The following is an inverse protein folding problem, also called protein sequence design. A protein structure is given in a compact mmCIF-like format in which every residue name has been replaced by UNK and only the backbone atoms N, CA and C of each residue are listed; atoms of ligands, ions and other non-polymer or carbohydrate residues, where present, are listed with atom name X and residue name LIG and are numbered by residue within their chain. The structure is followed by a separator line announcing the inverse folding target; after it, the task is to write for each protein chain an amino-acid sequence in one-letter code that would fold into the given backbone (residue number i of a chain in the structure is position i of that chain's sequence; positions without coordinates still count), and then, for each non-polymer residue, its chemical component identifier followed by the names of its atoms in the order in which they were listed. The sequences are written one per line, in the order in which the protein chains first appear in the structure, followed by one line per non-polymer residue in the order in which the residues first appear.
data_IF_841171877523
#
_entry.id   IF_841171877523
#
_cell.length_a   1.000
_cell.length_b   1.000
_cell.length_c   1.000
_cell.angle_alpha   90.00
_cell.angle_beta   90.00
_cell.angle_gamma   90.00
#
_symmetry.space_group_name_H-M   'P 1'
#
loop_
_entity.id
_entity.type
_entity.pdbx_description
1 polymer ?
#
# COMPACT_ATOMS: atom_id res chain seq x y z
N UNK A 1 -15.57 37.38 1.20
CA UNK A 1 -15.45 35.93 0.55
C UNK A 1 -13.96 35.56 0.50
N UNK A 2 -13.17 35.16 1.40
CA UNK A 2 -12.02 34.92 0.89
C UNK A 2 -11.59 33.47 0.51
N UNK A 3 -11.49 33.26 -0.51
CA UNK A 3 -10.68 31.86 -1.32
C UNK A 3 -9.61 31.60 0.04
N UNK A 4 -10.11 30.55 0.64
CA UNK A 4 -9.07 29.34 1.42
C UNK A 4 -8.75 28.82 0.44
N UNK A 5 -7.69 29.00 -0.40
CA UNK A 5 -6.57 28.07 -1.08
C UNK A 5 -6.55 26.26 -0.14
N UNK A 6 -7.98 25.84 -0.03
CA UNK A 6 -7.50 24.71 0.82
C UNK A 6 -6.35 23.49 0.17
N UNK A 7 -5.06 23.09 0.82
CA UNK A 7 -4.11 22.24 0.18
C UNK A 7 -5.54 21.14 -0.53
N UNK A 8 -5.70 20.73 -1.82
CA UNK A 8 -6.11 19.25 -2.09
C UNK A 8 -5.64 18.24 -1.66
N UNK A 9 -6.64 17.82 -0.56
CA UNK A 9 -6.25 16.60 0.37
C UNK A 9 -6.05 16.77 1.83
N UNK A 10 -6.23 18.09 2.12
CA UNK A 10 -6.40 18.45 3.68
C UNK A 10 -7.65 18.36 4.52
N UNK A 11 -8.54 17.99 4.14
CA UNK A 11 -9.54 17.28 4.86
C UNK A 11 -9.02 15.66 5.15
N UNK A 12 -8.57 14.76 4.27
CA UNK A 12 -8.29 13.59 4.54
C UNK A 12 -7.07 13.40 5.18
N UNK A 13 -6.21 14.30 5.52
CA UNK A 13 -5.04 14.33 6.27
C UNK A 13 -5.55 15.19 7.45
N UNK A 14 -6.28 15.85 7.79
CA UNK A 14 -6.86 16.31 9.18
C UNK A 14 -7.85 14.96 9.97
N UNK A 15 -8.40 13.82 9.04
CA UNK A 15 -9.00 12.47 9.22
C UNK A 15 -8.09 11.92 9.60
N UNK A 16 -7.46 11.20 8.98
CA UNK A 16 -5.91 10.58 9.12
C UNK A 16 -5.65 11.02 10.50
N UNK A 17 -5.19 12.36 11.31
CA UNK A 17 -4.58 12.76 12.18
C UNK A 17 -5.81 12.32 13.00
N UNK A 18 -7.15 12.38 12.78
CA UNK A 18 -8.03 12.52 13.58
C UNK A 18 -8.19 11.04 14.33
N UNK A 19 -7.67 9.96 13.11
CA UNK A 19 -8.13 8.40 13.82
C UNK A 19 -7.06 7.74 14.11
N UNK A 20 -5.91 8.50 13.58
CA UNK A 20 -4.34 7.74 14.02
C UNK A 20 -4.29 7.67 15.44
N UNK A 21 -4.53 8.20 17.18
CA UNK A 21 -4.55 7.53 18.02
C UNK A 21 -5.17 6.42 18.40
N UNK A 22 -6.57 6.03 17.31
CA UNK A 22 -7.23 5.03 17.31
C UNK A 22 -6.91 3.71 17.22
N UNK A 23 -6.53 3.80 15.85
CA UNK A 23 -5.67 2.82 15.28
C UNK A 23 -4.06 2.39 15.88
N UNK A 24 -3.58 3.46 16.31
CA UNK A 24 -2.04 3.14 17.60
C UNK A 24 -2.43 2.49 18.57
N UNK A 25 -3.23 2.59 19.02
CA UNK A 25 -3.80 1.90 20.45
C UNK A 25 -4.17 0.84 20.18
N UNK A 26 -5.33 0.55 19.38
CA UNK A 26 -5.80 -0.49 18.65
C UNK A 26 -4.33 -1.65 18.32
N UNK A 27 -3.09 -1.49 17.70
CA UNK A 27 -1.86 -2.40 17.12
C UNK A 27 -1.30 -2.10 18.41
N UNK A 28 -1.02 -1.46 19.59
CA UNK A 28 -0.43 -2.18 20.85
C UNK A 28 -1.54 -3.05 21.84
N UNK A 29 -2.49 -2.70 21.60
CA UNK A 29 -3.64 -3.46 22.50
C UNK A 29 -3.41 -5.20 21.63
N UNK A 30 -3.37 -5.44 20.42
CA UNK A 30 -3.17 -6.53 19.58
C UNK A 30 -1.80 -7.06 19.76
N UNK A 31 -0.47 -6.49 20.24
CA UNK A 31 0.34 -6.89 20.66
C UNK A 31 0.42 -7.55 21.73
N UNK A 32 0.06 -6.89 23.15
CA UNK A 32 0.00 -7.38 24.09
C UNK A 32 -1.11 -8.36 24.43
N UNK A 33 -1.86 -8.79 23.15
CA UNK A 33 -2.67 -9.85 23.69
C UNK A 33 -2.05 -10.86 22.75
N UNK A 34 -1.24 -11.11 22.01
CA UNK A 34 -0.62 -12.36 21.25
C UNK A 34 0.62 -12.79 22.24
N UNK A 35 1.39 -11.49 23.10
CA UNK A 35 2.17 -12.37 24.26
C UNK A 35 1.36 -12.85 25.89
N UNK A 36 0.65 -12.70 25.74
CA UNK A 36 -0.61 -12.89 26.96
C UNK A 36 -0.90 -14.30 26.66
N UNK A 37 -0.88 -15.33 25.73
CA UNK A 37 -1.90 -16.50 24.82
C UNK A 37 -0.87 -17.45 26.01
N UNK A 38 -0.17 -17.28 26.45
CA UNK A 38 0.08 -18.14 28.05
C UNK A 38 0.41 -19.43 28.14
N UNK A 39 2.36 -19.69 27.38
CA UNK A 39 2.73 -20.37 27.20
C UNK A 39 3.73 -20.62 27.84
N UNK A 40 4.32 -22.06 28.85
CA UNK A 40 4.85 -22.57 29.87
C UNK A 40 6.43 -22.63 29.00
N UNK A 41 6.56 -22.56 27.68
CA UNK A 41 7.89 -22.50 27.08
C UNK A 41 8.71 -21.01 27.76
N UNK A 42 10.14 -20.83 26.98
CA UNK A 42 10.97 -20.02 27.67
C UNK A 42 10.74 -18.63 26.76
N UNK A 43 9.37 -18.44 27.51
CA UNK A 43 8.34 -17.16 27.07
C UNK A 43 9.81 -15.66 26.63
N UNK A 44 11.11 -15.42 27.71
CA UNK A 44 11.67 -15.01 27.20
C UNK A 44 12.80 -15.01 25.93
N UNK A 45 12.71 -16.03 25.93
CA UNK A 45 13.29 -16.58 24.00
C UNK A 45 12.30 -16.29 22.79
N UNK A 46 10.88 -16.64 22.83
CA UNK A 46 9.80 -16.37 22.07
C UNK A 46 9.56 -14.36 22.00
N UNK A 47 9.79 -13.92 23.39
CA UNK A 47 9.95 -12.38 23.24
C UNK A 47 10.87 -11.80 22.53
N UNK A 48 12.26 -12.48 22.61
CA UNK A 48 13.09 -12.22 22.41
C UNK A 48 13.60 -12.35 20.63
N UNK A 49 13.25 -13.59 20.09
CA UNK A 49 13.13 -14.11 18.71
C UNK A 49 12.54 -13.59 18.13
N UNK A 50 10.58 -13.52 18.40
CA UNK A 50 9.48 -13.71 17.67
C UNK A 50 8.83 -12.25 17.94
N UNK A 51 8.46 -11.89 19.34
CA UNK A 51 6.98 -11.22 19.70
C UNK A 51 7.82 -9.75 19.51
N UNK A 52 8.63 -9.96 20.25
CA UNK A 52 9.73 -8.00 20.15
C UNK A 52 10.01 -8.16 19.28
N UNK A 53 10.76 -8.49 18.06
CA UNK A 53 11.30 -7.48 16.85
C UNK A 53 10.04 -7.42 16.24
N UNK A 54 9.28 -8.66 15.83
CA UNK A 54 7.51 -7.84 15.47
C UNK A 54 7.00 -6.83 15.82
N UNK A 55 7.15 -6.42 17.51
CA UNK A 55 5.95 -5.41 17.66
C UNK A 55 6.99 -4.47 17.48
N UNK A 56 8.16 -4.30 17.30
CA UNK A 56 8.81 -3.51 17.11
C UNK A 56 9.09 -2.79 15.40
N UNK A 57 9.21 -3.58 14.73
CA UNK A 57 8.77 -3.24 13.74
C UNK A 57 7.67 -2.51 13.22
N UNK A 58 6.22 -3.48 13.96
CA UNK A 58 5.05 -2.53 13.71
C UNK A 58 4.83 -1.26 14.42
N UNK A 59 5.48 -1.28 15.39
CA UNK A 59 5.56 0.23 16.08
C UNK A 59 6.28 0.96 15.28
N UNK A 60 6.91 0.93 14.29
CA UNK A 60 7.97 1.90 13.49
C UNK A 60 7.32 3.07 13.06
N UNK A 61 6.74 3.30 13.16
CA UNK A 61 5.94 4.55 12.56
C UNK A 61 4.88 4.48 11.40
N UNK A 62 4.24 5.44 10.84
CA UNK A 62 3.70 5.58 9.18
C UNK A 62 2.49 6.32 9.20
N UNK A 63 2.22 6.59 8.02
CA UNK A 63 0.74 7.27 8.11
C UNK A 63 -0.64 6.78 8.30
N UNK A 64 -0.40 5.17 8.26
CA UNK A 64 -1.40 4.76 8.83
C UNK A 64 -2.80 4.53 8.15
N UNK A 65 -2.74 4.60 6.51
CA UNK A 65 -3.63 5.07 5.47
C UNK A 65 -4.42 4.05 5.22
N UNK A 66 -3.48 2.67 5.62
CA UNK A 66 -4.66 1.01 5.06
C UNK A 66 -5.49 0.94 5.88
N UNK A 67 -5.01 0.75 7.52
CA UNK A 67 -6.15 1.04 8.66
C UNK A 67 -7.19 1.72 8.48
N UNK A 68 -7.01 3.55 8.66
CA UNK A 68 -7.66 4.62 8.35
C UNK A 68 -8.66 4.51 7.41
N UNK A 69 -8.30 3.65 5.99
CA UNK A 69 -9.58 3.14 5.04
C UNK A 69 -10.37 2.23 5.54
N UNK A 70 -9.88 1.36 6.51
CA UNK A 70 -11.01 0.94 6.83
C UNK A 70 -12.18 1.39 7.92
N UNK A 71 -11.18 2.27 8.78
CA UNK A 71 -12.38 2.88 9.19
C UNK A 71 -13.29 3.85 8.63
N UNK A 72 -12.78 4.32 7.72
CA UNK A 72 -13.47 5.23 6.51
C UNK A 72 -14.59 4.23 6.03
N UNK A 73 -14.22 3.16 5.75
CA UNK A 73 -15.31 2.39 4.94
C UNK A 73 -16.30 1.72 5.67
N UNK A 74 -16.20 1.94 7.31
CA UNK A 74 -17.22 1.41 7.65
C UNK A 74 -18.29 2.78 8.03
N UNK A 75 -17.40 3.98 8.26
CA UNK A 75 -18.32 5.10 7.93
C UNK A 75 -18.76 5.43 7.21
N UNK A 76 -18.51 4.94 5.78
CA UNK A 76 -19.03 5.34 4.33
C UNK A 76 -20.38 4.73 4.25
N UNK A 77 -20.59 3.52 5.06
CA UNK A 77 -21.70 3.19 4.75
C UNK A 77 -22.73 3.21 5.87
N UNK A 78 -22.71 4.21 6.71
CA UNK A 78 -23.78 5.00 7.74
C UNK A 78 -23.28 4.11 9.55
N UNK A 79 -22.29 3.29 9.10
CA UNK A 79 -21.00 2.90 10.33
C UNK A 79 -20.93 3.28 11.13
N UNK A 80 -19.80 3.27 12.60
CA UNK A 80 -18.27 4.08 13.12
C UNK A 80 -17.22 3.33 13.28
N UNK A 81 -16.36 4.11 13.30
CA UNK A 81 -14.81 3.81 13.04
C UNK A 81 -14.99 2.20 13.71
N UNK A 82 -15.18 2.03 15.20
CA UNK A 82 -15.34 1.21 16.15
C UNK A 82 -14.91 -0.55 15.44
N UNK A 83 -16.41 -0.45 14.60
CA UNK A 83 -16.70 -1.52 13.77
C UNK A 83 -15.22 -2.12 12.91
N UNK A 84 -14.58 -1.13 12.55
CA UNK A 84 -13.54 -1.74 11.96
C UNK A 84 -12.32 -1.66 12.01
N UNK A 85 -11.75 -1.47 13.60
CA UNK A 85 -10.75 -1.78 14.13
C UNK A 85 -9.92 -2.76 14.17
N UNK A 86 -10.12 -3.78 14.96
CA UNK A 86 -10.09 -5.50 14.44
C UNK A 86 -9.16 -5.63 13.24
N UNK A 87 -10.34 -5.25 11.92
CA UNK A 87 -9.89 -4.75 10.51
C UNK A 87 -9.09 -4.40 10.35
N UNK A 88 -8.52 -2.93 10.69
CA UNK A 88 -7.98 -2.11 10.64
C UNK A 88 -6.48 -2.71 10.88
N UNK A 89 -6.48 -3.38 11.84
CA UNK A 89 -5.33 -4.08 12.46
C UNK A 89 -4.43 -5.11 11.99
N UNK A 90 -5.67 -5.79 11.44
CA UNK A 90 -5.35 -7.24 10.59
C UNK A 90 -4.71 -6.20 9.07
N UNK A 91 -5.01 -5.43 8.99
CA UNK A 91 -4.56 -4.80 7.41
C UNK A 91 -3.17 -4.22 7.56
N UNK A 92 -2.68 -3.69 9.08
CA UNK A 92 -1.65 -3.20 8.94
C UNK A 92 -0.25 -4.25 9.14
N UNK A 93 -0.96 -5.71 10.17
CA UNK A 93 -0.27 -6.80 10.00
C UNK A 93 0.17 -6.78 9.17
N UNK A 94 -0.96 -7.52 7.84
CA UNK A 94 -0.21 -7.65 6.43
C UNK A 94 0.75 -7.03 5.93
N UNK A 95 0.28 -6.08 5.95
CA UNK A 95 1.46 -4.76 5.63
C UNK A 95 2.84 -5.07 6.50
N UNK A 96 3.26 -5.53 7.58
CA UNK A 96 4.23 -5.32 8.30
C UNK A 96 4.71 -6.85 7.49
N UNK A 97 3.88 -7.56 7.22
CA UNK A 97 4.77 -8.66 6.81
C UNK A 97 4.74 -8.77 5.33
N UNK A 98 4.27 -8.16 4.86
CA UNK A 98 4.60 -7.86 3.39
C UNK A 98 5.83 -6.85 3.29
N UNK A 99 5.96 -6.23 3.99
CA UNK A 99 7.51 -5.15 4.33
C UNK A 99 8.74 -6.33 4.70
N UNK A 100 8.42 -6.91 5.30
CA UNK A 100 9.33 -7.29 6.52
C UNK A 100 9.85 -8.63 5.15
N UNK A 101 9.09 -8.84 4.30
CA UNK A 101 9.33 -10.32 3.41
C UNK A 101 9.59 -9.33 2.28
N UNK A 102 9.30 -8.79 2.27
CA UNK A 102 10.00 -7.59 0.91
C UNK A 102 11.27 -7.06 0.67
N UNK A 103 12.09 -6.49 2.01
CA UNK A 103 12.97 -6.31 2.48
C UNK A 103 13.97 -7.21 2.65
N UNK A 104 13.79 -8.58 2.40
CA UNK A 104 14.52 -9.91 2.15
C UNK A 104 14.52 -9.85 0.60
N UNK A 105 13.49 -9.98 -0.03
CA UNK A 105 13.59 -10.27 -1.57
C UNK A 105 14.22 -9.29 -2.27
N UNK A 106 14.36 -8.17 -1.85
CA UNK A 106 14.82 -6.62 -2.63
C UNK A 106 16.13 -6.46 -1.85
N UNK A 107 16.73 -7.59 -0.84
CA UNK A 107 17.90 -7.20 -0.26
C UNK A 107 18.15 -5.18 0.41
N UNK A 108 16.98 -5.06 0.75
CA UNK A 108 16.88 -3.71 1.14
C UNK A 108 17.81 -3.53 2.07
N UNK A 109 18.42 -2.45 2.75
CA UNK A 109 19.25 -2.54 3.66
C UNK A 109 18.52 -1.62 5.07
N UNK A 110 17.44 -0.56 4.65
CA UNK A 110 17.08 0.04 5.56
C UNK A 110 15.22 0.21 5.09
N UNK A 111 14.45 -0.01 6.26
CA UNK A 111 13.12 0.61 6.51
C UNK A 111 12.82 1.57 7.44
N UNK A 112 12.26 2.89 6.74
CA UNK A 112 12.09 4.04 7.63
C UNK A 112 12.88 4.81 8.18
N UNK A 113 14.10 4.42 7.94
CA UNK A 113 15.12 4.98 8.32
C UNK A 113 16.22 4.20 9.21
N UNK A 114 15.22 3.27 9.65
CA UNK A 114 16.08 2.02 10.51
C UNK A 114 16.95 0.78 9.71
N UNK A 115 17.96 -0.19 10.07
CA UNK A 115 17.97 -1.59 9.78
C UNK A 115 16.88 -2.55 9.41
N UNK A 116 17.04 -2.84 8.46
CA UNK A 116 15.41 -3.99 7.93
C UNK A 116 16.28 -5.60 9.08
N UNK A 117 14.60 -5.88 9.43
CA UNK A 117 14.77 -6.76 10.53
C UNK A 117 15.42 -8.15 10.71
N UNK A 118 15.76 -8.02 8.72
CA UNK A 118 16.67 -9.12 8.55
C UNK A 118 18.00 -8.97 8.26
N UNK A 119 18.63 -7.64 8.41
CA UNK A 119 19.67 -7.38 8.53
C UNK A 119 20.22 -7.79 10.24
N UNK A 120 19.43 -7.30 11.02
CA UNK A 120 19.79 -7.11 12.56
C UNK A 120 19.71 -8.73 13.32
N UNK A 121 18.84 -9.44 12.71
CA UNK A 121 17.88 -10.73 13.43
C UNK A 121 18.17 -12.29 12.60
N UNK A 122 18.71 -11.41 11.41
CA UNK A 122 18.95 -12.68 10.73
C UNK A 122 17.70 -13.21 9.90
N UNK A 123 17.98 -13.47 8.35
CA UNK A 123 16.74 -13.87 7.31
C UNK A 123 15.81 -15.25 7.70
N UNK A 124 16.08 -16.22 8.31
CA UNK A 124 15.10 -17.16 9.23
C UNK A 124 14.38 -16.32 10.43
N UNK A 125 14.93 -15.43 11.33
CA UNK A 125 14.23 -14.95 12.34
C UNK A 125 12.87 -13.86 11.36
N UNK A 126 13.67 -13.35 10.48
CA UNK A 126 12.89 -12.21 10.22
C UNK A 126 11.74 -12.89 8.93
N UNK A 127 11.89 -13.95 8.52
CA UNK A 127 10.54 -14.94 7.50
C UNK A 127 9.48 -15.11 9.37
N UNK A 128 10.39 -15.84 10.08
CA UNK A 128 9.40 -16.65 10.70
C UNK A 128 8.33 -15.06 11.56
N UNK A 129 8.97 -13.71 11.79
CA UNK A 129 8.30 -12.79 11.99
C UNK A 129 6.96 -12.39 11.14
N UNK A 130 7.54 -12.89 10.03
CA UNK A 130 6.22 -11.88 8.86
C UNK A 130 5.65 -12.83 8.76
N UNK A 131 6.00 -14.38 8.87
CA UNK A 131 5.09 -15.57 8.95
C UNK A 131 4.05 -15.27 10.09
N UNK A 132 4.18 -15.20 11.35
CA UNK A 132 3.89 -14.57 12.76
C UNK A 132 2.89 -13.54 12.13
N UNK A 133 2.98 -12.23 11.62
CA UNK A 133 2.53 -11.42 11.32
C UNK A 133 0.73 -11.84 10.35
N UNK A 134 1.37 -12.79 8.97
CA UNK A 134 0.31 -12.82 8.47
C UNK A 134 -0.86 -13.97 9.30
N UNK A 135 -0.18 -14.72 10.01
CA UNK A 135 -0.85 -15.59 11.06
C UNK A 135 -2.13 -14.81 12.06
N UNK A 136 -1.44 -13.21 13.11
CA UNK A 136 -2.44 -12.74 13.14
C UNK A 136 -3.29 -11.85 12.08
N UNK A 137 -2.69 -11.83 11.19
CA UNK A 137 -3.87 -11.03 10.39
C UNK A 137 -5.37 -11.55 10.47
N UNK A 138 -5.70 -13.00 10.51
CA UNK A 138 -7.06 -13.97 11.11
C UNK A 138 -7.12 -13.63 12.26
N UNK A 139 -6.30 -13.78 13.28
CA UNK A 139 -6.04 -14.00 14.34
C UNK A 139 -6.51 -13.07 15.37
N UNK A 140 -6.72 -11.93 14.93
CA UNK A 140 -7.24 -10.47 15.67
C UNK A 140 -8.90 -10.19 15.02
N UNK A 141 -9.01 -10.83 14.07
CA UNK A 141 -10.21 -11.07 13.45
C UNK A 141 -10.77 -11.49 14.09
N UNK A 142 -10.23 -12.99 14.03
CA UNK A 142 -11.11 -14.52 15.16
C UNK A 142 -11.66 -13.90 16.47
N UNK A 143 -10.93 -13.12 16.79
CA UNK A 143 -10.98 -13.14 18.27
C UNK A 143 -11.66 -11.99 18.75
N UNK A 144 -12.41 -11.14 17.85
CA UNK A 144 -13.12 -10.02 18.17
C UNK A 144 -14.57 -10.04 18.25
N UNK A 145 -14.93 -10.45 19.79
CA UNK A 145 -16.07 -10.27 20.11
C UNK A 145 -16.88 -9.67 19.57
N UNK A 146 -16.63 -8.13 19.41
CA UNK A 146 -17.03 -7.08 19.28
C UNK A 146 -17.94 -7.20 17.49
N UNK A 147 -17.14 -7.91 16.64
CA UNK A 147 -17.85 -8.44 15.59
C UNK A 147 -18.69 -9.45 15.42
N UNK A 148 -20.09 -9.75 14.90
CA UNK A 148 -20.71 -10.43 14.87
C UNK A 148 -20.66 -11.60 13.58
N UNK A 149 -20.44 -12.64 14.10
CA UNK A 149 -19.81 -14.36 13.48
C UNK A 149 -20.24 -13.76 12.27
N UNK A 150 -21.31 -13.82 11.58
CA UNK A 150 -21.71 -13.69 9.74
C UNK A 150 -20.75 -12.62 9.11
N UNK A 151 -20.76 -11.13 9.71
CA UNK A 151 -19.80 -10.40 9.66
C UNK A 151 -18.05 -10.61 9.35
N UNK A 152 -17.80 -11.63 10.57
CA UNK A 152 -16.58 -11.53 10.56
C UNK A 152 -15.64 -12.38 9.50
N UNK A 153 -16.85 -13.81 8.99
CA UNK A 153 -16.76 -14.78 8.08
C UNK A 153 -16.63 -13.76 6.76
N UNK A 154 -17.21 -12.85 6.37
CA UNK A 154 -17.12 -11.73 5.43
C UNK A 154 -15.97 -11.02 5.10
N UNK A 155 -15.37 -10.45 6.42
CA UNK A 155 -14.01 -9.81 6.46
C UNK A 155 -13.17 -10.48 6.25
N UNK A 156 -12.96 -12.01 6.63
CA UNK A 156 -12.20 -13.09 6.25
C UNK A 156 -11.47 -13.38 5.10
N UNK A 157 -12.89 -13.42 4.33
CA UNK A 157 -12.65 -14.08 3.15
C UNK A 157 -12.44 -12.70 2.21
N UNK A 158 -12.68 -11.45 2.43
CA UNK A 158 -11.92 -10.21 1.65
C UNK A 158 -10.24 -10.13 2.15
N UNK A 159 -10.30 -10.14 3.46
CA UNK A 159 -8.75 -10.70 3.76
C UNK A 159 -8.17 -11.54 3.08
N UNK A 160 -8.68 -12.71 3.51
CA UNK A 160 -8.03 -13.90 1.91
C UNK A 160 -7.83 -13.54 0.65
N UNK A 161 -8.95 -12.68 -0.24
CA UNK A 161 -8.66 -12.34 -1.47
C UNK A 161 -7.78 -11.12 -1.36
N UNK A 162 -7.76 -10.27 -0.84
CA UNK A 162 -6.77 -9.05 -0.80
C UNK A 162 -5.27 -9.57 -0.57
N UNK A 163 -5.27 -10.87 0.39
CA UNK A 163 -3.50 -11.33 0.17
C UNK A 163 -3.32 -11.96 -0.68
N UNK A 164 -4.16 -12.85 -1.45
CA UNK A 164 -4.12 -13.51 -3.00
C UNK A 164 -3.65 -12.57 -3.73
N UNK A 165 -4.55 -11.68 -4.18
CA UNK A 165 -4.37 -10.18 -5.18
C UNK A 165 -2.69 -10.19 -5.18
N UNK A 166 -2.50 -9.65 -3.79
CA UNK A 166 -1.26 -8.95 -3.29
C UNK A 166 -0.17 -9.85 -3.72
N UNK A 167 0.26 -11.51 -3.56
CA UNK A 167 0.75 -12.16 -3.77
C UNK A 167 1.46 -12.83 -4.84
N UNK A 168 -0.18 -12.41 -5.64
CA UNK A 168 -0.07 -12.62 -7.31
C UNK A 168 0.36 -11.83 -8.13
N UNK A 169 0.51 -10.52 -7.43
CA UNK A 169 0.81 -9.41 -8.31
C UNK A 169 2.54 -9.38 -7.64
N UNK A 170 3.22 -9.43 -6.73
CA UNK A 170 4.70 -9.72 -6.64
C UNK A 170 4.92 -10.60 -6.70
N UNK A 171 4.39 -11.62 -7.35
CA UNK A 171 4.60 -13.15 -7.97
C UNK A 171 5.63 -12.83 -9.35
N UNK A 172 4.33 -11.70 -9.88
CA UNK A 172 4.65 -11.13 -11.83
C UNK A 172 5.64 -10.07 -11.55
N UNK A 173 5.75 -9.46 -10.95
CA UNK A 173 7.10 -8.30 -9.92
C UNK A 173 8.93 -8.82 -10.21
N UNK A 174 8.51 -10.02 -8.97
CA UNK A 174 9.75 -10.33 -8.58
C UNK A 174 9.80 -11.82 -9.93
N UNK A 175 9.06 -12.31 -10.81
CA UNK A 175 9.51 -12.66 -11.74
C UNK A 175 10.10 -12.44 -13.09
N UNK A 176 9.19 -11.71 -12.97
CA UNK A 176 10.08 -10.46 -14.50
C UNK A 176 11.04 -9.89 -14.61
N UNK A 177 11.64 -9.10 -13.05
CA UNK A 177 12.86 -9.40 -12.66
C UNK A 177 14.18 -9.99 -12.69
N UNK A 178 13.54 -11.58 -12.20
CA UNK A 178 14.51 -12.59 -12.06
C UNK A 178 14.52 -13.13 -13.71
N UNK A 179 13.61 -13.20 -14.36
CA UNK A 179 14.02 -13.49 -15.57
C UNK A 179 14.25 -12.39 -17.01
N UNK A 180 14.69 -11.21 -16.37
CA UNK A 180 15.30 -10.15 -17.70
C UNK A 180 14.62 -9.87 -18.04
N UNK A 181 12.66 -9.55 -17.95
CA UNK A 181 11.29 -9.43 -18.81
C UNK A 181 11.74 -7.78 -18.96
N UNK A 182 11.85 -8.03 -20.17
CA UNK A 182 11.94 -5.69 -20.95
C UNK A 182 10.72 -6.13 -21.73
N UNK A 183 10.22 -6.70 -22.74
CA UNK A 183 8.99 -7.30 -22.89
C UNK A 183 7.41 -6.94 -22.36
N UNK A 184 7.21 -6.35 -20.84
CA UNK A 184 6.21 -5.96 -20.41
C UNK A 184 5.49 -4.61 -21.13
N UNK A 185 4.65 -5.46 -21.08
CA UNK A 185 3.67 -4.25 -21.50
C UNK A 185 2.92 -3.16 -20.44
N UNK A 186 2.68 -1.79 -20.95
CA UNK A 186 2.03 -0.63 -19.63
C UNK A 186 0.88 -1.73 -19.10
N UNK A 187 0.07 -2.57 -20.06
CA UNK A 187 -1.57 -3.36 -19.51
C UNK A 187 -0.85 -3.57 -18.46
N UNK A 188 0.24 -5.13 -18.46
CA UNK A 188 0.89 -5.75 -17.82
C UNK A 188 1.32 -5.60 -16.53
N UNK A 189 1.73 -4.26 -16.37
CA UNK A 189 1.99 -3.47 -15.57
C UNK A 189 0.83 -3.24 -14.50
N UNK A 190 -0.28 -2.78 -15.10
CA UNK A 190 -0.91 -2.13 -14.74
C UNK A 190 -2.04 -2.89 -13.96
N UNK A 191 -1.81 -4.45 -14.77
CA UNK A 191 -2.58 -5.55 -13.57
C UNK A 191 -1.90 -5.91 -12.68
N UNK A 192 -0.24 -5.81 -12.50
CA UNK A 192 0.60 -6.43 -11.94
C UNK A 192 0.51 -5.52 -10.65
N UNK A 193 0.57 -3.86 -10.77
CA UNK A 193 0.14 -3.02 -9.45
C UNK A 193 -0.94 -3.01 -9.00
N UNK A 194 -2.16 -3.35 -9.91
CA UNK A 194 -3.66 -3.55 -9.25
C UNK A 194 -3.68 -4.65 -8.21
N UNK A 195 -3.20 -5.71 -8.35
CA UNK A 195 -2.84 -7.09 -7.55
C UNK A 195 -1.53 -6.67 -6.44
N UNK A 196 -0.19 -6.47 -6.65
CA UNK A 196 0.67 -6.15 -5.78
C UNK A 196 0.47 -4.54 -4.49
N UNK A 197 -0.82 -3.57 -5.17
CA UNK A 197 -0.89 -2.07 -4.22
C UNK A 197 -2.18 -1.82 -4.53
N UNK A 198 -2.90 -1.47 -5.35
CA UNK A 198 -4.07 -1.21 -5.28
C UNK A 198 -5.36 -2.09 -4.38
N UNK A 199 -5.41 -2.95 -4.64
CA UNK A 199 -6.31 -4.10 -3.20
C UNK A 199 -5.85 -3.72 -2.09
N UNK A 200 -4.89 -3.93 -1.59
CA UNK A 200 -4.23 -3.97 -0.40
C UNK A 200 -4.18 -2.59 0.45
N UNK A 201 -3.90 -1.46 -0.43
CA UNK A 201 -3.72 -0.44 -0.04
C UNK A 201 -4.79 0.59 -0.17
N UNK A 202 -6.41 0.03 -1.00
CA UNK A 202 -7.65 1.34 -0.91
C UNK A 202 -8.71 0.30 -0.88
N UNK A 203 -8.47 -0.81 -1.92
CA UNK A 203 -9.96 -0.98 -2.30
C UNK A 203 -10.25 -1.94 -1.17
N UNK A 204 -9.57 -3.27 -0.78
CA UNK A 204 -9.75 -3.99 0.40
C UNK A 204 -9.79 -3.01 1.67
N UNK A 205 -9.38 -2.26 2.03
CA UNK A 205 -9.41 -1.79 3.16
C UNK A 205 -10.82 -1.13 3.25
N UNK A 206 -11.49 -0.36 2.17
CA UNK A 206 -12.76 0.38 1.93
C UNK A 206 -13.90 -0.66 2.11
N UNK A 207 -13.77 -1.93 1.13
CA UNK A 207 -14.54 -3.16 1.44
C UNK A 207 -14.48 -3.78 2.77
N UNK A 208 -13.52 -4.20 3.21
CA UNK A 208 -13.23 -4.57 4.54
C UNK A 208 -14.26 -3.68 5.80
N UNK A 209 -13.80 -2.59 5.54
CA UNK A 209 -14.76 -1.48 6.41
C UNK A 209 -15.68 -1.79 6.73
N UNK A 210 -16.52 -1.56 4.96
CA UNK A 210 -17.82 -1.90 4.97
C UNK A 210 -18.74 -2.81 5.38
N UNK A 211 -18.35 -4.11 5.40
CA UNK A 211 -18.24 -5.31 5.28
C UNK A 211 -18.78 -5.52 6.91
N UNK A 212 -17.44 -4.93 7.69
CA UNK A 212 -17.17 -5.27 9.34
C UNK A 212 -18.91 -4.21 9.83
N UNK A 213 -18.96 -3.57 8.67
CA UNK A 213 -19.92 -2.15 9.63
C UNK A 213 -21.38 -2.87 9.05
N UNK A 214 -21.48 -3.80 8.50
CA UNK A 214 -22.71 -5.20 7.85
C UNK A 214 -23.34 -4.10 6.55
N UNK A 215 -22.44 -4.23 5.79
CA UNK A 215 -22.97 -3.49 4.69
C UNK A 215 -23.48 -4.53 3.58
N UNK A 216 -24.54 -4.56 2.57
CA UNK A 216 -24.84 -5.00 1.71
C UNK A 216 -23.56 -5.67 0.56
N UNK A 217 -23.55 -6.86 0.20
CA UNK A 217 -22.52 -7.05 -0.83
C UNK A 217 -21.79 -6.44 -1.99
N UNK A 218 -23.52 -5.71 -2.35
CA UNK A 218 -23.46 -4.93 -3.48
C UNK A 218 -22.48 -3.37 -2.97
N UNK A 219 -23.03 -2.86 -2.08
CA UNK A 219 -22.54 -1.22 -1.47
C UNK A 219 -20.48 -1.49 -1.09
N UNK A 220 -21.33 -3.12 -0.85
CA UNK A 220 -19.18 -3.42 -0.71
C UNK A 220 -18.33 -2.98 -2.01
N UNK A 221 -18.81 -4.38 -2.77
CA UNK A 221 -18.60 -4.12 -4.11
C UNK A 221 -18.02 -2.46 -4.81
N UNK A 222 -19.35 -1.79 -4.67
CA UNK A 222 -18.63 -0.37 -5.08
C UNK A 222 -18.12 0.52 -4.82
N UNK A 223 -17.30 -0.03 -3.34
CA UNK A 223 -16.32 0.42 -2.63
C UNK A 223 -15.00 0.33 -3.40
N UNK A 224 -14.93 -0.98 -3.50
CA UNK A 224 -13.76 -1.58 -4.44
C UNK A 224 -13.57 -0.95 -5.90
N UNK A 225 -14.73 -0.65 -6.36
CA UNK A 225 -14.55 0.01 -7.92
C UNK A 225 -14.13 1.23 -8.01
N UNK A 226 -14.55 2.11 -6.52
CA UNK A 226 -13.61 3.28 -6.30
C UNK A 226 -12.79 3.28 -5.75
N UNK A 227 -12.32 2.50 -4.96
CA UNK A 227 -11.06 2.25 -4.18
C UNK A 227 -9.52 1.55 -5.16
N UNK A 228 -9.84 0.81 -6.10
CA UNK A 228 -8.82 0.81 -7.31
C UNK A 228 -8.35 1.36 -8.23
N UNK A 229 -9.04 2.38 -8.92
CA UNK A 229 -8.25 3.23 -9.71
C UNK A 229 -7.26 4.34 -8.06
N UNK A 230 -8.07 4.28 -7.01
CA UNK A 230 -7.15 5.47 -6.32
C UNK A 230 -6.22 4.85 -6.23
N UNK A 231 -6.41 3.70 -5.68
CA UNK A 231 -5.04 2.70 -4.87
C UNK A 231 -3.86 2.57 -6.48
N UNK A 232 -4.62 2.61 -7.46
CA UNK A 232 -3.17 2.50 -8.77
C UNK A 232 -2.96 4.28 -8.49
N UNK A 233 -3.44 5.47 -8.83
CA UNK A 233 -3.02 6.33 -8.59
C UNK A 233 -2.47 6.45 -7.57
N UNK A 234 -2.37 5.97 -6.41
CA UNK A 234 -1.29 5.86 -5.32
C UNK A 234 -0.16 5.61 -5.84
N UNK A 235 -0.09 4.44 -6.37
CA UNK A 235 1.56 3.69 -6.94
C UNK A 235 1.91 4.18 -8.22
N UNK A 236 1.16 4.71 -8.73
CA UNK A 236 1.93 5.78 -10.10
C UNK A 236 2.43 6.87 -9.42
N UNK A 237 1.88 7.77 -8.72
CA UNK A 237 2.64 8.60 -7.57
C UNK A 237 4.02 8.80 -6.87
N UNK A 238 3.64 6.89 -6.46
CA UNK A 238 4.91 6.46 -5.94
C UNK A 238 6.22 6.35 -6.68
N UNK A 239 5.56 6.15 -7.87
CA UNK A 239 6.72 5.54 -8.88
C UNK A 239 7.24 6.94 -9.80
N UNK A 240 6.47 8.05 -9.62
CA UNK A 240 6.83 9.14 -10.16
C UNK A 240 7.85 9.95 -9.07
N UNK A 241 7.43 9.51 -8.03
CA UNK A 241 8.26 10.70 -6.71
C UNK A 241 9.68 9.45 -6.35
N UNK A 242 9.71 8.55 -6.86
CA UNK A 242 10.63 7.92 -7.14
C UNK A 242 11.95 7.93 -7.57
N UNK A 243 11.41 8.27 -9.47
CA UNK A 243 12.00 8.97 -10.43
C UNK A 243 12.81 10.65 -10.32
N UNK A 244 11.54 11.14 -9.89
CA UNK A 244 11.92 12.37 -10.12
C UNK A 244 10.97 13.46 -8.95
N UNK A 245 10.70 12.82 -7.68
CA UNK A 245 10.71 13.57 -7.04
C UNK A 245 11.89 14.45 -6.27
N UNK A 246 11.63 15.07 -5.11
CA UNK A 246 12.48 15.91 -4.39
C UNK A 246 13.68 14.71 -3.48
N UNK A 247 15.24 14.91 -4.50
CA UNK A 247 15.64 13.66 -3.63
C UNK A 247 16.30 14.34 -2.04
N UNK A 248 16.30 14.96 -1.95
CA UNK A 248 16.56 15.57 -0.50
C UNK A 248 15.74 14.83 0.86
N UNK A 249 13.89 14.71 0.09
CA UNK A 249 12.79 14.02 0.75
C UNK A 249 12.65 12.50 1.28
N UNK A 250 13.34 12.42 -0.64
CA UNK A 250 13.25 10.86 -0.92
C UNK A 250 14.69 9.98 0.22
N UNK A 251 16.04 10.91 -0.09
CA UNK A 251 17.18 10.13 0.49
C UNK A 251 17.65 9.11 -0.19
N UNK A 252 17.93 8.19 0.33
CA UNK A 252 19.14 6.57 0.06
C UNK A 252 17.69 6.28 -1.57
N UNK A 253 16.57 6.50 -1.25
CA UNK A 253 15.20 5.71 -1.99
C UNK A 253 15.29 6.65 -3.24
N UNK A 254 15.81 7.47 -3.51
CA UNK A 254 15.76 8.39 -4.66
C UNK A 254 16.33 7.65 -5.78
N UNK A 255 15.18 7.05 -7.19
CA UNK A 255 15.87 6.28 -8.54
C UNK A 255 16.19 4.82 -7.77
N UNK A 256 15.91 4.93 -6.89
CA UNK A 256 15.80 3.24 -6.48
C UNK A 256 15.27 2.13 -7.60
N UNK A 257 14.52 2.59 -8.18
CA UNK A 257 13.34 1.87 -9.17
C UNK A 257 14.53 1.37 -10.36
N UNK A 258 15.19 2.66 -10.38
CA UNK A 258 16.24 2.28 -11.45
C UNK A 258 17.97 1.26 -11.34
N UNK A 259 17.74 1.40 -10.27
CA UNK A 259 18.85 0.38 -9.76
C UNK A 259 18.71 -0.95 -9.25
N UNK A 260 17.03 -0.61 -8.81
CA UNK A 260 16.62 -2.33 -8.72
C UNK A 260 15.92 -3.13 -10.34
N UNK A 261 16.14 -2.15 -11.03
CA UNK A 261 16.17 -2.52 -12.70
C UNK A 261 14.06 -2.81 -12.50
N UNK A 262 13.32 -2.16 -11.47
CA UNK A 262 12.23 -2.23 -11.52
C UNK A 262 11.20 -1.78 -13.15
N UNK A 263 10.13 -2.44 -13.28
CA UNK A 263 9.11 -1.92 -14.76
C UNK A 263 8.11 -1.23 -14.36
N UNK A 264 8.49 -0.02 -13.79
CA UNK A 264 7.91 0.93 -13.45
C UNK A 264 6.90 1.24 -14.80
N UNK A 265 5.73 1.84 -14.73
CA UNK A 265 4.82 2.74 -16.34
C UNK A 265 5.34 3.42 -16.33
N UNK A 266 6.52 4.56 -15.94
CA UNK A 266 7.62 5.10 -16.51
C UNK A 266 8.42 4.64 -17.47
N UNK A 267 8.67 3.32 -16.76
CA UNK A 267 9.86 2.93 -17.98
C UNK A 267 8.85 1.94 -19.00
N UNK A 268 8.09 0.97 -18.18
CA UNK A 268 7.68 0.51 -19.61
C UNK A 268 6.80 0.95 -20.73
N UNK A 269 6.02 2.05 -20.93
CA UNK A 269 6.10 2.98 -21.48
C UNK A 269 6.91 3.79 -22.44
N UNK A 270 8.32 4.38 -21.53
CA UNK A 270 9.38 4.50 -22.55
C UNK A 270 9.87 3.32 -23.41
N UNK A 271 9.60 2.58 -23.03
CA UNK A 271 10.70 1.11 -23.81
C UNK A 271 9.83 0.76 -25.32
N UNK A 272 8.36 1.28 -24.63
CA UNK A 272 7.23 1.15 -25.82
C UNK A 272 7.54 1.68 -26.92
N UNK A 273 7.93 3.37 -26.57
CA UNK A 273 8.17 4.35 -27.82
C UNK A 273 9.41 4.90 -27.85
N UNK A 274 9.84 4.46 -27.38
CA UNK A 274 11.54 4.82 -27.92
C UNK A 274 12.16 4.25 -29.25
N UNK A 275 12.75 4.68 -30.16
CA UNK A 275 13.62 4.01 -31.42
C UNK A 275 14.24 3.07 -30.86
N UNK A 276 14.90 1.98 -31.91
CA UNK A 276 15.84 1.15 -31.53
C UNK A 276 17.21 1.54 -30.51
N UNK A 277 18.25 2.15 -30.58
CA UNK A 277 19.21 2.72 -30.16
C UNK A 277 18.74 3.04 -28.44
N UNK A 278 18.12 4.13 -28.36
CA UNK A 278 17.78 4.47 -26.60
C UNK A 278 16.82 3.63 -26.04
N UNK A 279 16.17 2.69 -26.72
CA UNK A 279 15.67 2.05 -25.94
C UNK A 279 16.59 0.82 -25.26
N UNK A 280 17.61 -0.26 -26.01
CA UNK A 280 18.87 -0.48 -25.88
C UNK A 280 19.43 -0.61 -24.18
N UNK A 281 19.74 1.30 -25.12
CA UNK A 281 20.90 1.99 -23.96
C UNK A 281 19.85 2.06 -22.67
N UNK A 282 18.40 2.18 -22.43
CA UNK A 282 17.62 2.21 -21.36
C UNK A 282 18.13 0.68 -20.73
N UNK A 283 17.69 -0.23 -21.66
CA UNK A 283 18.22 -1.64 -21.33
C UNK A 283 19.01 -2.06 -20.68
N UNK A 284 19.83 -1.53 -21.19
CA UNK A 284 21.29 -1.67 -20.58
C UNK A 284 21.72 -1.28 -18.91
N UNK A 285 21.34 0.38 -19.05
CA UNK A 285 21.33 0.90 -17.85
C UNK A 285 20.31 0.08 -16.65
N UNK A 286 19.39 -0.23 -16.95
CA UNK A 286 18.34 -0.77 -16.10
C UNK A 286 19.08 -2.13 -15.20
N UNK A 287 19.87 -2.97 -16.56
CA UNK A 287 20.44 -4.21 -16.20
C UNK A 287 21.50 -4.16 -15.05
N UNK A 288 22.57 -3.03 -15.16
CA UNK A 288 23.50 -2.96 -14.93
C UNK A 288 23.60 -2.55 -13.49
N UNK A 289 22.14 -2.16 -12.97
CA UNK A 289 21.68 -1.85 -11.83
C UNK A 289 23.14 -0.71 -11.15
N UNK A 290 22.74 0.26 -11.98
CA UNK A 290 23.97 1.16 -11.68
C UNK A 290 23.54 2.00 -10.24
N UNK A 291 24.40 1.99 -9.70
CA UNK A 291 24.56 3.50 -8.84
C UNK A 291 24.94 4.73 -8.47
N UNK A 292 25.67 4.94 -10.07
CA UNK A 292 26.00 6.05 -10.69
C UNK A 292 25.08 7.33 -10.69
N UNK A 293 25.13 8.78 -10.20
CA UNK A 293 24.46 9.60 -10.46
C UNK A 293 24.28 9.90 -11.77
N UNK A 294 25.36 9.86 -12.62
CA UNK A 294 25.10 10.67 -14.13
C UNK A 294 24.72 9.57 -15.04
N UNK A 295 24.80 7.77 -15.39
CA UNK A 295 23.80 6.83 -15.19
C UNK A 295 22.71 7.06 -14.87
N UNK A 296 22.25 7.35 -13.56
CA UNK A 296 20.69 7.06 -13.40
C UNK A 296 20.12 8.78 -13.65
N UNK A 297 20.56 9.50 -13.91
CA UNK A 297 20.48 10.93 -14.94
C UNK A 297 20.21 10.63 -15.95
N UNK A 298 20.84 9.67 -16.84
CA UNK A 298 20.32 9.09 -18.12
C UNK A 298 19.80 8.44 -18.58
N UNK A 299 19.55 7.59 -17.65
CA UNK A 299 18.24 6.68 -17.17
C UNK A 299 16.52 7.57 -17.11
N UNK A 300 16.96 8.71 -16.53
CA UNK A 300 15.51 9.55 -16.18
C UNK A 300 15.29 10.10 -17.41
N UNK A 301 16.52 10.77 -18.27
CA UNK A 301 16.06 11.20 -19.70
C UNK A 301 15.58 10.52 -20.68
N UNK A 302 16.55 9.36 -20.80
CA UNK A 302 15.64 8.10 -21.79
C UNK A 302 14.26 8.11 -21.88
N UNK A 303 13.98 7.77 -20.26
CA UNK A 303 12.56 7.71 -19.68
C UNK A 303 11.61 8.88 -20.11
N UNK A 304 11.97 10.06 -19.99
CA UNK A 304 11.24 11.38 -20.26
C UNK A 304 10.86 11.42 -21.80
N UNK A 305 12.33 11.27 -22.56
CA UNK A 305 12.49 11.31 -24.03
C UNK A 305 11.23 10.13 -24.58
N UNK A 306 11.16 8.89 -23.81
CA UNK A 306 9.44 8.14 -24.24
C UNK A 306 8.65 8.51 -23.93
N UNK A 307 8.38 9.76 -23.32
CA UNK A 307 7.00 10.39 -22.92
C UNK A 307 6.55 9.46 -21.56
N UNK A 308 7.63 8.95 -20.61
CA UNK A 308 7.04 7.70 -19.46
C UNK A 308 6.64 8.38 -18.58
N UNK A 309 6.94 9.72 -18.34
CA UNK A 309 6.83 10.63 -17.04
C UNK A 309 5.55 11.47 -17.13
N UNK A 310 5.40 11.62 -18.48
CA UNK A 310 4.33 12.72 -18.79
C UNK A 310 3.09 11.39 -18.86
N UNK A 311 3.02 10.26 -19.63
CA UNK A 311 2.42 9.36 -19.42
C UNK A 311 1.45 8.64 -18.38
N UNK A 312 2.78 8.49 -17.47
CA UNK A 312 2.07 8.17 -15.91
C UNK A 312 1.46 9.57 -15.16
N UNK A 313 2.14 10.45 -15.24
CA UNK A 313 1.32 11.63 -14.19
C UNK A 313 0.13 11.83 -15.20
N UNK A 314 -0.40 11.85 -16.53
CA UNK A 314 -1.64 12.02 -16.65
C UNK A 314 -2.41 10.77 -16.69
N UNK A 315 -2.08 9.38 -16.50
CA UNK A 315 -2.89 8.06 -16.23
C UNK A 315 -3.05 8.71 -14.45
N UNK A 316 -2.22 8.81 -13.82
CA UNK A 316 -2.61 9.27 -12.37
C UNK A 316 -3.77 10.24 -11.89
N UNK A 317 -3.40 11.11 -12.59
CA UNK A 317 -4.75 12.34 -12.86
C UNK A 317 -6.30 11.97 -13.25
N UNK A 318 -5.75 11.13 -13.97
CA UNK A 318 -7.38 10.72 -14.70
C UNK A 318 -7.64 9.78 -13.91
N UNK A 319 -7.14 8.33 -13.17
CA UNK A 319 -7.68 7.16 -12.23
C UNK A 319 -8.03 8.12 -10.96
N UNK A 320 -7.31 9.51 -10.26
CA UNK A 320 -8.07 10.26 -9.59
C UNK A 320 -8.80 10.74 -9.91
N UNK A 321 -9.29 11.62 -10.89
CA UNK A 321 -10.76 11.77 -11.35
C UNK A 321 -11.88 10.56 -11.19
N UNK A 322 -11.33 9.59 -11.57
CA UNK A 322 -12.47 8.29 -11.47
C UNK A 322 -13.15 7.92 -10.53
N UNK A 323 -12.10 7.98 -9.65
CA UNK A 323 -12.20 7.51 -8.22
C UNK A 323 -13.39 8.65 -7.78
N UNK A 324 -12.95 10.10 -7.99
CA UNK A 324 -13.65 11.15 -7.37
C UNK A 324 -14.98 10.98 -7.80
N UNK A 325 -15.22 10.43 -8.76
CA UNK A 325 -16.90 10.60 -9.99
C UNK A 325 -17.77 9.33 -9.21
N UNK A 326 -16.53 8.28 -8.97
CA UNK A 326 -17.32 7.46 -8.55
C UNK A 326 -17.63 7.86 -6.86
N UNK A 327 -17.20 8.38 -5.87
CA UNK A 327 -17.53 8.54 -4.83
C UNK A 327 -18.58 9.83 -5.03
N UNK A 328 -18.87 10.76 -5.44
CA UNK A 328 -19.96 11.50 -5.75
C UNK A 328 -21.25 10.77 -6.42
N UNK A 329 -20.72 9.67 -7.04
CA UNK A 329 -21.83 8.81 -7.93
C UNK A 329 -22.81 8.09 -6.52
N UNK A 330 -21.69 7.32 -5.67
CA UNK A 330 -22.08 6.87 -4.75
C UNK A 330 -23.00 7.62 -3.42
N UNK A 331 -22.83 8.87 -3.27
CA UNK A 331 -23.09 9.42 -2.38
C UNK A 331 -24.58 10.14 -3.07
N UNK A 332 -25.20 10.08 -4.40
CA UNK A 332 -25.75 10.53 -4.82
C UNK A 332 -27.21 9.70 -5.36
N UNK A 333 -26.10 8.07 -5.14
CA UNK A 333 -27.38 6.96 -5.11
C UNK A 333 -27.79 6.60 -3.30
N UNK A 334 -27.01 7.29 -2.54
CA UNK A 334 -27.04 7.19 -1.09
C UNK A 334 -26.86 5.63 -0.52
N UNK A 335 -25.69 4.87 -1.51
CA UNK A 335 -24.79 3.72 -1.06
C UNK A 335 -23.82 4.59 -0.13
N UNK A 336 -22.95 5.36 -0.09
CA UNK A 336 -22.38 5.80 0.88
C UNK A 336 -23.35 7.59 1.55
N UNK A 337 -22.29 7.76 2.68
CA UNK A 337 -22.94 9.01 3.24
C UNK A 337 -21.99 10.18 2.41
N UNK A 338 -22.63 11.32 2.16
CA UNK A 338 -22.04 12.69 1.31
C UNK A 338 -20.54 13.04 2.23
N UNK A 339 -20.84 13.28 3.39
CA UNK A 339 -19.46 13.67 4.53
C UNK A 339 -18.22 12.53 4.10
N UNK A 340 -18.61 10.98 4.03
CA UNK A 340 -17.48 10.28 3.37
C UNK A 340 -16.96 10.16 1.84
N UNK A 341 -18.08 10.72 0.74
CA UNK A 341 -17.94 10.97 -0.32
C UNK A 341 -16.70 12.31 -0.48
N UNK A 342 -16.78 13.25 0.36
CA UNK A 342 -16.01 14.16 0.35
C UNK A 342 -14.30 14.28 0.89
N UNK A 343 -14.53 13.18 1.59
CA UNK A 343 -13.23 12.04 2.76
C UNK A 343 -12.67 11.54 1.47
N UNK A 344 -13.68 10.73 0.51
CA UNK A 344 -12.71 9.81 -0.10
C UNK A 344 -12.13 10.32 -1.28
N UNK A 345 -13.13 11.92 -2.28
CA UNK A 345 -12.26 12.80 -2.97
C UNK A 345 -11.44 13.49 -2.53
N UNK A 346 -10.93 13.58 -0.89
CA UNK A 346 -9.83 14.59 -0.79
C UNK A 346 -8.86 13.10 -0.42
N UNK A 347 -9.18 12.14 -0.21
CA UNK A 347 -8.12 11.17 -0.16
C UNK A 347 -7.88 10.83 -1.26
N UNK A 348 -8.20 10.71 -2.43
CA UNK A 348 -7.63 10.47 -3.99
C UNK A 348 -6.40 12.18 -4.12
N UNK A 349 -7.59 12.99 -3.96
CA UNK A 349 -6.14 14.15 -4.38
C UNK A 349 -5.14 14.15 -3.17
N UNK A 350 -4.92 13.53 -2.08
CA UNK A 350 -4.28 13.55 -0.76
C UNK A 350 -2.72 12.62 -1.60
N UNK A 351 -3.28 11.31 -2.29
CA UNK A 351 -2.29 10.37 -3.01
C UNK A 351 -1.34 11.04 -3.95
N UNK A 352 -2.13 11.75 -5.04
CA UNK A 352 -1.54 12.78 -6.14
C UNK A 352 -0.59 14.21 -5.85
N UNK A 353 -0.79 14.22 -4.38
CA UNK A 353 -0.40 15.73 -4.26
C UNK A 353 0.81 15.66 -3.00
N UNK A 354 0.63 14.52 -2.71
CA UNK A 354 1.88 14.01 -1.89
C UNK A 354 3.36 14.63 -2.22
N UNK A 355 4.10 15.06 -1.69
CA UNK A 355 5.81 15.69 -1.82
C UNK A 355 6.54 14.49 -1.72
N UNK A 356 6.09 13.78 -0.25
CA UNK A 356 6.88 12.16 0.08
C UNK A 356 6.10 11.37 1.06
#
# INVERSE_FOLDING_TARGET
MSDMNENPGELFLAYLREKLPLVERALRGADAAAMATGNVAPASDLDRYLYAPLAHFTAGGGKRVRPVLALLGAEAVGGHAGQALSSGVAIELFQSAALIHDDIADASELRRGEPCLYRTHGEGLAINAGDLALTRVFEVVLNDASLPGDRRLRVLDELVRMERHTLEGQALDLGWARDGRWDVTSSDYLYMIEGKTAWYTVASPLRIGALAAGAADEAARELVELGRPAGLAFQLQDDLLNLVGDASAQGKDFRSDITEGKRTLAVVWALEHLDDEPHRELVDLLESKTTNPDELARAVELIEQGGGIEACRDLALKLTRDAQGKARALATSGTITPESAELLCSMADFFINRSA
#
